data_IF_181428722221
#
_entry.id   IF_181428722221
#
_cell.length_a   1.000
_cell.length_b   1.000
_cell.length_c   1.000
_cell.angle_alpha   90.00
_cell.angle_beta   90.00
_cell.angle_gamma   90.00
#
_symmetry.space_group_name_H-M   'P 1'
#
loop_
_entity.id
_entity.type
_entity.pdbx_description
1 polymer ?
#
# COMPACT_ATOMS: atom_id res chain seq x y z
N UNK A 1 -5.96 -21.42 7.01
CA UNK A 1 -7.24 -21.45 5.79
C UNK A 1 -8.02 -20.90 5.27
N UNK A 2 -8.58 -20.09 6.38
CA UNK A 2 -9.43 -19.28 5.79
C UNK A 2 -8.88 -17.87 5.00
N UNK A 3 -7.82 -17.32 5.44
CA UNK A 3 -7.35 -16.10 4.44
C UNK A 3 -6.56 -16.38 3.49
N UNK A 4 -6.38 -17.83 2.74
CA UNK A 4 -6.06 -18.02 1.54
C UNK A 4 -7.27 -18.31 0.78
N UNK A 5 -8.70 -18.35 1.35
CA UNK A 5 -9.68 -18.59 0.62
C UNK A 5 -10.06 -16.97 -0.08
N UNK A 6 -9.82 -16.15 1.17
CA UNK A 6 -10.05 -14.72 0.64
C UNK A 6 -9.32 -13.90 -0.37
N UNK A 7 -8.01 -14.52 -0.36
CA UNK A 7 -6.83 -14.00 -0.95
C UNK A 7 -6.02 -14.97 -2.07
N UNK A 8 -6.19 -14.92 -3.72
CA UNK A 8 -5.36 -15.77 -4.19
C UNK A 8 -4.10 -15.17 -4.27
N UNK A 9 -3.68 -14.39 -4.19
CA UNK A 9 -2.19 -13.27 -4.61
C UNK A 9 -1.81 -13.00 -3.46
N UNK A 10 -0.42 -13.78 -3.02
CA UNK A 10 0.34 -13.17 -1.70
C UNK A 10 0.98 -11.87 -1.58
N UNK A 11 1.50 -11.68 -2.59
CA UNK A 11 1.69 -9.87 -3.08
C UNK A 11 1.17 -8.96 -1.77
N UNK A 12 -0.88 -9.23 -1.55
CA UNK A 12 -1.73 -8.74 -1.16
C UNK A 12 -1.47 -7.92 0.41
N UNK A 13 -0.36 -9.04 1.50
CA UNK A 13 0.24 -8.68 2.51
C UNK A 13 0.40 -7.12 2.20
N UNK A 14 1.64 -7.48 1.38
CA UNK A 14 2.08 -5.65 1.90
C UNK A 14 1.05 -4.95 1.65
N UNK A 15 0.46 -4.71 0.33
CA UNK A 15 -0.74 -3.83 0.02
C UNK A 15 -1.75 -3.63 1.33
N UNK A 16 -2.23 -4.59 2.18
CA UNK A 16 -2.89 -4.56 3.20
C UNK A 16 -1.71 -3.66 4.36
N UNK A 17 -0.71 -4.28 5.08
CA UNK A 17 0.00 -3.85 6.04
C UNK A 17 0.16 -2.18 5.14
N UNK A 18 0.27 -1.80 4.07
CA UNK A 18 0.67 -0.70 3.88
C UNK A 18 -0.50 0.45 4.22
N UNK A 19 -1.89 -0.05 3.65
CA UNK A 19 -2.94 0.45 4.12
C UNK A 19 -3.13 0.76 5.46
N UNK A 20 -3.42 -0.29 6.36
CA UNK A 20 -3.27 -0.32 7.67
C UNK A 20 -2.03 0.87 8.65
N UNK A 21 -1.21 0.83 7.91
CA UNK A 21 -0.18 2.03 8.16
C UNK A 21 -0.86 2.96 8.23
N UNK A 22 -1.47 3.42 6.39
CA UNK A 22 -1.79 4.66 6.24
C UNK A 22 -2.92 5.09 6.89
N UNK A 23 -4.22 4.46 7.04
CA UNK A 23 -5.42 4.48 8.06
C UNK A 23 -4.98 4.74 9.75
N UNK A 24 -3.56 4.39 10.30
CA UNK A 24 -3.54 5.06 11.39
C UNK A 24 -2.56 5.96 11.29
N UNK A 25 -1.89 6.94 9.86
CA UNK A 25 -1.52 8.39 10.25
C UNK A 25 -2.55 9.17 9.80
N UNK A 26 -3.09 8.75 9.00
CA UNK A 26 -4.87 9.27 8.70
C UNK A 26 -5.69 9.91 10.18
N UNK A 27 -5.47 8.75 10.91
CA UNK A 27 -6.81 9.19 11.68
C UNK A 27 -5.31 10.15 12.97
N UNK A 28 -4.64 9.34 13.07
CA UNK A 28 -3.42 10.78 13.99
C UNK A 28 -3.44 12.20 13.61
N UNK A 29 -3.35 12.15 12.08
CA UNK A 29 -3.27 13.57 11.62
C UNK A 29 -4.63 14.52 11.37
N UNK A 30 -5.84 13.62 11.56
CA UNK A 30 -6.91 14.37 11.12
C UNK A 30 -7.31 14.25 12.83
N UNK A 31 -6.95 13.75 14.43
CA UNK A 31 -7.18 13.86 15.48
C UNK A 31 -6.04 15.31 15.92
N UNK A 32 -5.05 15.90 15.14
CA UNK A 32 -4.38 16.58 15.45
C UNK A 32 -4.89 17.84 14.70
N UNK A 33 -5.77 18.00 13.89
CA UNK A 33 -6.77 18.95 13.22
C UNK A 33 -8.12 19.76 14.34
N UNK A 34 -8.21 18.58 15.29
CA UNK A 34 -9.02 19.05 16.16
C UNK A 34 -8.63 19.22 17.22
N UNK A 35 -7.75 18.80 17.91
CA UNK A 35 -7.09 18.69 19.22
C UNK A 35 -5.83 19.43 19.22
N UNK A 36 -5.63 20.38 19.60
CA UNK A 36 -4.05 21.49 20.06
C UNK A 36 -3.22 20.76 20.35
N UNK A 37 -3.43 19.92 21.89
CA UNK A 37 -2.50 18.92 22.26
C UNK A 37 -1.69 18.01 21.48
N UNK A 38 -2.16 17.55 20.51
CA UNK A 38 -1.63 16.97 19.00
C UNK A 38 -0.47 17.59 18.48
N UNK A 39 0.61 17.48 18.46
CA UNK A 39 1.98 18.32 17.70
C UNK A 39 1.85 17.73 16.51
N UNK A 40 1.90 17.32 15.49
CA UNK A 40 2.00 16.59 14.74
C UNK A 40 1.93 17.49 13.03
N UNK A 41 3.42 17.02 12.76
CA UNK A 41 3.77 17.53 11.39
C UNK A 41 3.74 16.62 10.17
N UNK A 42 2.92 17.08 9.34
CA UNK A 42 2.32 16.24 7.87
C UNK A 42 3.42 16.15 6.88
N UNK A 43 5.10 16.46 7.06
CA UNK A 43 6.22 16.23 6.55
C UNK A 43 6.70 15.39 6.97
N UNK A 44 6.54 14.75 8.27
CA UNK A 44 7.31 14.06 9.15
C UNK A 44 6.30 12.54 9.09
N UNK A 45 5.44 12.35 8.55
CA UNK A 45 4.24 11.37 8.47
C UNK A 45 4.89 10.70 7.59
N UNK A 46 5.12 9.11 7.99
CA UNK A 46 6.03 8.38 6.83
C UNK A 46 5.53 7.02 6.86
N UNK A 47 5.70 5.75 6.02
CA UNK A 47 5.62 4.16 6.53
C UNK A 47 7.47 4.08 6.08
N UNK A 48 7.76 3.07 6.87
CA UNK A 48 9.05 2.78 6.71
C UNK A 48 8.99 1.16 6.40
N UNK A 49 9.74 0.55 5.45
CA UNK A 49 10.11 -0.65 5.23
C UNK A 49 11.44 -1.20 4.85
N UNK A 50 11.99 -2.32 5.97
CA UNK A 50 13.26 -2.98 6.05
C UNK A 50 13.22 -4.14 5.69
N UNK A 51 14.11 -4.68 4.83
CA UNK A 51 14.42 -5.72 4.56
C UNK A 51 15.60 -6.34 5.52
N UNK A 52 15.56 -7.56 5.88
CA UNK A 52 17.07 -8.16 6.71
C UNK A 52 16.56 -9.94 6.09
N UNK A 53 18.01 -10.11 5.06
CA UNK A 53 18.08 -11.51 4.28
C UNK A 53 18.09 -12.47 5.41
N UNK A 54 19.15 -12.19 6.39
CA UNK A 54 20.06 -12.93 7.23
C UNK A 54 18.90 -13.56 8.43
N UNK A 55 18.18 -13.22 8.87
CA UNK A 55 17.05 -13.41 9.88
C UNK A 55 15.45 -13.08 9.40
N UNK A 56 15.94 -13.14 7.90
CA UNK A 56 14.60 -13.63 6.92
C UNK A 56 13.35 -12.52 7.41
N UNK A 57 13.42 -11.14 7.80
CA UNK A 57 12.20 -10.68 8.45
C UNK A 57 12.17 -9.26 7.09
N UNK A 58 10.70 -8.88 7.12
CA UNK A 58 10.32 -7.87 6.62
C UNK A 58 9.77 -7.01 7.93
N UNK A 59 10.56 -5.93 8.03
CA UNK A 59 9.56 -4.63 9.18
C UNK A 59 8.94 -3.81 8.12
N UNK A 60 7.78 -3.41 8.78
CA UNK A 60 7.03 -1.89 8.63
C UNK A 60 6.90 -1.29 9.53
N UNK A 61 6.74 -0.05 9.54
CA UNK A 61 6.86 0.91 10.74
C UNK A 61 6.33 2.39 10.19
N UNK A 62 4.94 2.31 11.32
CA UNK A 62 4.37 3.66 10.56
C UNK A 62 4.97 4.50 11.98
N UNK A 63 4.28 6.05 11.55
CA UNK A 63 4.38 6.92 13.08
C UNK A 63 2.93 7.36 12.64
N UNK A 64 2.17 6.55 12.87
CA UNK A 64 0.56 7.09 12.98
C UNK A 64 -0.02 6.84 14.50
N UNK A 65 -1.12 6.82 15.07
CA UNK A 65 -1.81 6.79 16.20
C UNK A 65 -1.24 5.53 17.38
N UNK A 66 -0.98 4.26 16.56
CA UNK A 66 -0.39 3.40 17.50
C UNK A 66 -1.72 2.36 18.27
N UNK A 67 -1.61 2.00 18.69
CA UNK A 67 -2.48 1.15 19.59
C UNK A 67 -2.09 0.98 21.31
N UNK A 68 -3.01 1.20 22.24
CA UNK A 68 -3.16 0.32 23.57
C UNK A 68 -3.14 -1.49 23.44
N UNK A 69 -3.24 -1.72 24.68
CA UNK A 69 -3.21 -2.82 24.90
C UNK A 69 -4.45 -3.41 24.58
N UNK A 70 -5.49 -3.27 24.56
CA UNK A 70 -6.95 -3.28 24.41
C UNK A 70 -6.97 -3.09 22.80
N UNK A 71 -6.59 -2.28 22.22
CA UNK A 71 -6.71 -2.03 20.60
C UNK A 71 -6.18 -2.92 20.01
N UNK A 72 -4.74 -3.44 20.71
CA UNK A 72 -3.69 -4.34 20.03
C UNK A 72 -4.67 -5.66 19.97
N UNK A 73 -5.00 -6.37 21.26
CA UNK A 73 -6.23 -7.08 21.52
C UNK A 73 -7.95 -7.21 20.58
N UNK A 74 -8.06 -6.10 20.36
CA UNK A 74 -9.54 -5.79 20.32
C UNK A 74 -9.09 -6.04 18.54
N UNK A 75 -7.89 -5.13 17.90
CA UNK A 75 -8.26 -5.02 16.27
C UNK A 75 -7.09 -6.50 15.63
N UNK A 76 -6.32 -6.87 16.56
CA UNK A 76 -5.34 -8.01 16.17
C UNK A 76 -5.65 -9.14 16.71
N UNK A 77 -6.56 -9.76 17.79
CA UNK A 77 -6.89 -10.65 18.51
C UNK A 77 -8.31 -11.23 17.74
N UNK A 78 -9.08 -10.32 17.40
CA UNK A 78 -10.28 -10.68 16.91
C UNK A 78 -10.42 -10.63 15.00
N UNK A 79 -10.50 -11.81 14.33
CA UNK A 79 -11.12 -11.03 13.37
C UNK A 79 -12.00 -10.66 12.75
N UNK A 80 -12.47 -10.08 11.72
CA UNK A 80 -13.41 -8.85 11.42
C UNK A 80 -14.02 -8.05 11.95
N UNK A 81 -12.79 -7.18 13.10
CA UNK A 81 -13.16 -5.81 14.00
C UNK A 81 -11.79 -5.16 13.27
N UNK A 82 -12.45 -4.20 12.69
CA UNK A 82 -11.39 -2.85 12.32
C UNK A 82 -11.79 -1.84 12.99
N UNK A 83 -10.33 -1.49 14.14
CA UNK A 83 -10.53 0.09 13.99
C UNK A 83 -10.49 1.22 13.63
N UNK A 84 -10.46 1.09 12.24
CA UNK A 84 -10.26 1.86 10.90
C UNK A 84 -12.20 2.70 10.63
N UNK A 85 -12.62 1.31 10.71
CA UNK A 85 -14.13 1.42 10.49
C UNK A 85 -14.61 1.93 11.66
N UNK A 86 -14.47 1.17 12.78
CA UNK A 86 -15.32 1.94 14.06
C UNK A 86 -15.03 3.36 14.13
N UNK A 87 -13.50 4.12 13.67
CA UNK A 87 -13.36 5.52 13.46
C UNK A 87 -13.77 6.48 12.47
N UNK A 88 -14.13 5.78 11.32
CA UNK A 88 -15.22 6.29 10.02
C UNK A 88 -16.31 6.63 11.00
N UNK A 89 -16.92 5.41 11.43
CA UNK A 89 -18.09 5.41 12.06
C UNK A 89 -18.51 6.92 13.10
N UNK A 90 -17.73 6.79 13.74
CA UNK A 90 -17.85 7.77 14.91
C UNK A 90 -17.32 9.41 14.22
N UNK A 91 -17.05 9.70 13.05
CA UNK A 91 -16.89 11.02 12.23
C UNK A 91 -17.52 10.94 10.92
N UNK A 92 -18.54 10.10 10.90
CA UNK A 92 -19.36 9.71 9.19
C UNK A 92 -19.94 11.58 8.93
N UNK A 93 -19.89 12.65 9.95
CA UNK A 93 -20.45 14.05 9.70
C UNK A 93 -19.31 14.35 8.62
N UNK A 94 -18.18 14.08 8.75
CA UNK A 94 -17.09 15.13 8.20
C UNK A 94 -16.44 14.35 7.15
N UNK A 95 -16.54 14.67 5.64
CA UNK A 95 -16.54 14.10 4.00
C UNK A 95 -15.00 14.14 4.22
N UNK A 96 -13.88 14.16 4.90
CA UNK A 96 -12.46 14.01 4.72
C UNK A 96 -11.53 13.40 5.11
N UNK A 97 -12.01 11.97 5.87
CA UNK A 97 -11.86 10.89 6.36
C UNK A 97 -11.93 9.79 5.24
N UNK A 98 -10.80 9.61 4.70
CA UNK A 98 -10.66 8.84 3.23
C UNK A 98 -10.16 7.18 4.42
N UNK A 99 -10.32 6.62 4.41
CA UNK A 99 -10.42 5.27 5.43
C UNK A 99 -10.05 3.52 4.36
N UNK A 100 -9.27 3.01 3.82
CA UNK A 100 -8.78 2.04 3.12
C UNK A 100 -9.31 0.97 3.80
N UNK A 101 -9.00 0.66 4.81
CA UNK A 101 -9.16 -0.81 6.08
C UNK A 101 -10.60 -0.90 6.41
N UNK A 102 -11.65 -1.40 5.34
CA UNK A 102 -13.35 -1.59 6.05
C UNK A 102 -13.26 -2.93 6.92
N UNK A 103 -12.92 -4.30 6.48
CA UNK A 103 -13.37 -5.58 6.51
C UNK A 103 -12.44 -5.78 8.23
N UNK A 104 -11.31 -5.28 8.88
CA UNK A 104 -10.52 -6.00 9.39
C UNK A 104 -10.15 -7.52 9.35
N UNK A 105 -9.97 -8.03 8.39
CA UNK A 105 -8.48 -9.36 7.49
C UNK A 105 -8.35 -8.77 6.66
N UNK A 106 -7.55 -7.98 6.69
CA UNK A 106 -6.04 -7.51 5.54
C UNK A 106 -4.94 -7.56 6.70
N UNK A 107 -5.13 -7.33 7.74
CA UNK A 107 -3.85 -7.88 8.77
C UNK A 107 -3.42 -9.00 8.76
N UNK A 108 -4.12 -10.05 8.71
CA UNK A 108 -4.12 -11.60 8.54
C UNK A 108 -3.42 -12.17 7.31
N UNK A 109 -3.70 -11.12 6.10
CA UNK A 109 -2.50 -11.41 5.56
C UNK A 109 -0.92 -11.65 5.24
N UNK A 110 -0.54 -11.27 6.21
CA UNK A 110 0.48 -11.36 6.88
C UNK A 110 1.05 -13.08 6.88
N UNK A 111 0.04 -13.52 7.50
CA UNK A 111 -0.26 -15.27 7.43
C UNK A 111 0.24 -15.97 6.56
N UNK A 112 -0.14 -15.23 5.21
CA UNK A 112 0.28 -16.01 3.63
C UNK A 112 1.40 -16.16 3.94
N UNK A 113 2.60 -15.14 4.01
CA UNK A 113 4.25 -15.42 3.82
C UNK A 113 4.89 -15.40 4.81
N UNK A 114 4.50 -15.40 6.08
CA UNK A 114 5.18 -15.39 7.51
C UNK A 114 4.81 -16.76 8.82
N UNK A 115 5.39 -17.12 8.72
CA UNK A 115 5.46 -17.99 10.24
C UNK A 115 4.76 -17.15 11.29
N UNK A 116 5.36 -16.27 11.59
CA UNK A 116 5.00 -15.24 12.66
C UNK A 116 5.04 -14.11 12.55
N UNK A 117 4.23 -13.41 13.02
CA UNK A 117 4.42 -11.76 13.41
C UNK A 117 4.21 -11.41 14.56
N UNK A 118 5.23 -10.16 14.78
CA UNK A 118 5.10 -9.59 16.00
C UNK A 118 4.81 -8.13 15.81
N UNK A 119 3.87 -7.14 16.30
CA UNK A 119 3.34 -6.37 16.40
C UNK A 119 3.96 -5.46 17.79
N UNK A 120 4.96 -4.57 17.32
CA UNK A 120 5.27 -3.31 18.84
C UNK A 120 4.29 -2.17 18.51
N UNK A 121 3.71 -1.61 19.26
CA UNK A 121 2.88 -0.49 19.48
C UNK A 121 2.82 -0.08 20.58
N UNK A 122 2.85 1.66 20.20
CA UNK A 122 3.09 2.83 21.32
C UNK A 122 1.74 3.54 21.02
N UNK A 123 0.92 3.83 21.97
CA UNK A 123 -0.22 5.08 21.44
C UNK A 123 0.50 6.07 21.71
N UNK A 124 0.23 7.06 20.18
CA UNK A 124 0.22 8.74 20.76
C UNK A 124 0.46 9.45 22.05
N UNK A 125 1.08 9.86 22.89
CA UNK A 125 0.82 10.66 23.88
C UNK A 125 0.97 9.19 24.92
N UNK A 126 1.18 7.93 25.48
CA UNK A 126 1.54 7.34 26.15
C UNK A 126 2.82 6.93 26.51
N UNK A 127 2.97 6.43 27.48
CA UNK A 127 4.26 6.07 28.49
C UNK A 127 4.06 4.44 27.92
N UNK A 128 3.22 3.96 27.96
CA UNK A 128 3.07 2.49 27.48
C UNK A 128 3.08 2.22 26.50
N UNK A 129 4.38 1.25 26.02
CA UNK A 129 4.09 0.01 24.92
C UNK A 129 3.71 -1.23 24.90
N UNK A 130 3.28 -1.67 24.04
CA UNK A 130 3.01 -3.06 23.86
C UNK A 130 3.25 -3.75 22.66
N UNK A 131 4.04 -5.30 23.16
CA UNK A 131 4.22 -6.24 21.55
C UNK A 131 3.21 -7.00 22.01
N UNK A 132 2.26 -7.78 20.80
CA UNK A 132 1.66 -8.28 20.17
C UNK A 132 2.19 -9.71 19.49
N UNK A 133 2.23 -10.49 19.46
CA UNK A 133 2.46 -11.46 18.69
C UNK A 133 2.20 -13.14 18.58
N UNK A 134 1.90 -13.29 17.13
CA UNK A 134 1.19 -14.56 16.97
C UNK A 134 1.92 -15.81 15.75
N UNK A 135 1.81 -16.72 15.81
CA UNK A 135 1.97 -17.93 14.82
C UNK A 135 0.55 -18.23 13.92
N UNK A 136 -0.22 -17.59 14.39
CA UNK A 136 -1.25 -17.60 13.60
C UNK A 136 -2.23 -18.07 14.36
N UNK A 137 -2.38 -19.96 13.55
CA UNK A 137 -3.75 -20.83 14.04
C UNK A 137 -3.39 -21.10 15.71
N UNK A 138 -2.51 -20.46 16.47
CA UNK A 138 -2.20 -21.07 17.74
C UNK A 138 -2.74 -19.75 18.81
N UNK A 139 -3.19 -18.78 18.40
CA UNK A 139 -3.75 -17.77 19.18
C UNK A 139 -2.07 -16.70 19.18
N UNK A 140 -2.77 -15.73 20.09
CA UNK A 140 -1.71 -14.76 19.92
C UNK A 140 -1.38 -14.34 22.13
N UNK A 141 0.27 -13.36 21.84
CA UNK A 141 0.12 -12.68 23.22
C UNK A 141 0.19 -11.23 23.11
N UNK A 142 0.11 -10.67 23.97
CA UNK A 142 0.35 -9.25 24.11
C UNK A 142 0.82 -9.03 25.84
N UNK A 143 2.00 -8.19 25.84
CA UNK A 143 2.81 -8.50 26.63
C UNK A 143 3.62 -6.73 26.46
N UNK A 144 3.40 -5.86 27.81
CA UNK A 144 4.35 -4.70 27.65
C UNK A 144 5.88 -5.09 27.43
N UNK A 145 6.22 -3.81 26.60
CA UNK A 145 7.67 -4.02 25.74
C UNK A 145 7.99 -2.24 26.14
N UNK A 146 9.39 -2.11 25.74
CA UNK A 146 9.78 -0.99 25.73
C UNK A 146 9.79 -0.42 23.98
N UNK A 147 9.31 0.84 23.55
CA UNK A 147 9.16 1.46 22.37
C UNK A 147 9.24 2.88 22.55
N UNK A 148 10.77 3.68 21.85
CA UNK A 148 10.54 5.07 22.00
C UNK A 148 10.06 5.96 21.50
N UNK A 149 9.59 5.66 20.14
CA UNK A 149 8.93 6.33 19.13
C UNK A 149 7.05 5.74 19.28
N UNK A 150 6.04 6.66 18.89
CA UNK A 150 4.47 6.50 18.96
C UNK A 150 4.24 5.77 17.68
N UNK A 151 3.41 4.93 17.36
CA UNK A 151 3.08 4.47 15.95
C UNK A 151 3.15 2.51 16.72
N UNK A 152 3.46 2.24 15.07
CA UNK A 152 3.10 0.73 15.03
C UNK A 152 4.72 0.13 14.05
N UNK A 153 5.24 -0.70 15.01
CA UNK A 153 5.50 -0.94 14.29
C UNK A 153 5.99 -3.10 14.04
N UNK A 154 5.58 -3.44 12.31
CA UNK A 154 5.31 -5.17 12.19
C UNK A 154 6.40 -5.48 12.12
N UNK A 155 6.69 -6.92 12.43
CA UNK A 155 8.10 -7.58 12.00
C UNK A 155 7.42 -8.97 11.47
N UNK A 156 7.49 -9.33 10.53
CA UNK A 156 7.25 -10.46 9.30
C UNK A 156 8.84 -11.41 9.56
N UNK A 157 8.37 -12.96 10.27
CA UNK A 157 9.34 -13.46 9.63
C UNK A 157 9.06 -14.35 8.73
N UNK A 158 9.73 -14.49 7.55
CA UNK A 158 9.13 -14.64 6.37
C UNK A 158 9.93 -16.09 5.86
N UNK A 159 8.49 -17.17 5.70
CA UNK A 159 8.83 -18.63 5.64
C UNK A 159 10.13 -18.97 4.88
N UNK A 160 10.32 -20.21 5.56
CA UNK A 160 11.23 -20.61 3.99
C UNK A 160 10.77 -20.98 2.79
N UNK A 161 11.57 -21.02 1.68
CA UNK A 161 11.10 -21.96 0.63
C UNK A 161 10.89 -23.03 0.67
N UNK A 162 9.79 -23.57 -0.26
CA UNK A 162 9.78 -24.74 -0.20
C UNK A 162 9.91 -25.73 -1.90
N UNK A 163 9.57 -26.94 -2.39
CA UNK A 163 10.07 -26.87 -3.51
C UNK A 163 8.62 -26.43 -4.25
N UNK A 164 7.53 -25.65 -4.78
CA UNK A 164 6.54 -24.98 -4.59
C UNK A 164 6.28 -23.46 -4.69
N UNK A 165 7.02 -22.62 -3.64
CA UNK A 165 6.90 -21.62 -3.26
C UNK A 165 8.00 -21.11 -2.91
N UNK A 166 8.52 -20.15 -3.24
CA UNK A 166 9.43 -19.06 -3.33
C UNK A 166 9.74 -17.81 -2.35
N UNK A 167 9.81 -17.96 -1.12
CA UNK A 167 9.34 -16.99 -0.35
C UNK A 167 10.72 -15.89 0.34
N UNK A 168 11.48 -16.15 -0.21
CA UNK A 168 13.00 -15.65 -0.22
C UNK A 168 12.30 -14.40 -1.53
N UNK A 169 11.97 -14.55 -2.47
CA UNK A 169 11.56 -13.24 -3.34
C UNK A 169 11.21 -12.00 -2.58
N UNK A 170 10.28 -12.35 -1.32
CA UNK A 170 9.85 -11.07 -1.05
C UNK A 170 10.83 -10.32 0.08
N UNK A 171 12.08 -10.48 0.42
CA UNK A 171 13.32 -9.88 0.81
C UNK A 171 14.18 -9.51 -0.24
N UNK A 172 13.68 -9.14 -1.42
CA UNK A 172 14.36 -8.62 -2.29
C UNK A 172 13.72 -7.31 -2.78
N UNK A 173 15.12 -6.30 -2.42
CA UNK A 173 14.67 -4.99 -2.64
C UNK A 173 13.56 -4.38 -4.06
N UNK A 174 14.06 -5.31 -4.94
CA UNK A 174 12.93 -5.12 -6.78
C UNK A 174 11.77 -5.33 -6.34
N UNK A 175 11.58 -6.87 -5.59
CA UNK A 175 10.12 -7.33 -5.44
C UNK A 175 9.59 -6.19 -4.56
N UNK A 176 9.87 -5.58 -3.26
CA UNK A 176 9.19 -4.45 -2.75
C UNK A 176 8.71 -3.24 -3.57
N UNK A 177 9.96 -3.10 -3.97
CA UNK A 177 9.63 -1.85 -5.01
C UNK A 177 8.70 -2.25 -6.24
N UNK A 178 8.14 -3.26 -6.86
CA UNK A 178 7.41 -3.55 -7.47
C UNK A 178 6.00 -3.46 -7.01
N UNK A 179 6.18 -4.67 -5.82
CA UNK A 179 4.67 -4.19 -4.85
C UNK A 179 3.92 -3.08 -4.95
N UNK A 180 5.10 -2.05 -4.14
CA UNK A 180 4.78 -0.73 -3.63
C UNK A 180 4.16 0.32 -4.90
N UNK A 181 4.75 -0.33 -6.25
CA UNK A 181 4.40 0.77 -7.25
C UNK A 181 2.93 0.19 -7.68
N UNK A 182 3.32 -1.04 -7.64
CA UNK A 182 1.90 -1.70 -8.11
C UNK A 182 0.77 -1.62 -7.40
N UNK A 183 0.25 -1.52 -6.01
CA UNK A 183 -0.78 -1.49 -5.08
C UNK A 183 -0.48 -0.30 -4.76
N UNK A 184 0.52 0.30 -4.25
CA UNK A 184 0.25 0.90 -3.08
C UNK A 184 1.17 2.55 -3.41
N UNK A 185 1.06 2.83 -4.59
CA UNK A 185 2.17 4.28 -5.95
C UNK A 185 1.29 5.29 -5.04
N UNK A 186 0.44 5.28 -4.94
CA UNK A 186 -0.85 6.65 -4.42
C UNK A 186 -1.42 6.64 -3.24
N UNK A 187 -0.79 5.70 -2.07
CA UNK A 187 -0.71 6.31 -0.59
C UNK A 187 -0.09 7.61 -0.39
N UNK A 188 -0.88 8.55 0.34
CA UNK A 188 -0.53 10.00 0.49
C UNK A 188 0.53 10.18 0.97
N UNK A 189 1.08 9.07 1.96
CA UNK A 189 2.45 9.34 2.37
C UNK A 189 3.63 8.64 1.83
N UNK A 190 4.66 9.16 2.26
CA UNK A 190 6.03 8.56 1.26
C UNK A 190 6.29 6.91 2.17
N UNK A 191 6.54 5.83 1.52
CA UNK A 191 6.73 4.56 2.00
C UNK A 191 8.45 4.88 1.52
N UNK A 192 8.98 4.39 2.81
CA UNK A 192 10.58 4.41 2.62
C UNK A 192 11.07 3.49 3.09
N UNK A 193 11.93 3.24 1.59
CA UNK A 193 13.29 2.30 2.26
C UNK A 193 14.46 2.10 1.70
N UNK A 194 15.54 1.85 2.88
CA UNK A 194 17.10 1.73 2.66
C UNK A 194 17.09 1.35 1.14
N UNK A 195 17.73 1.35 0.07
CA UNK A 195 17.70 0.59 -1.38
C UNK A 195 19.08 0.38 -1.81
N UNK A 196 19.57 -0.61 -1.80
CA UNK A 196 20.92 -0.32 -2.52
C UNK A 196 21.12 0.47 -4.28
N UNK A 197 22.18 1.01 -4.47
CA UNK A 197 22.41 1.85 -5.41
C UNK A 197 23.98 1.95 -5.55
N UNK A 198 24.42 1.59 -7.22
CA UNK A 198 25.89 1.03 -7.44
C UNK A 198 25.66 3.03 -7.79
N UNK A 199 26.81 3.67 -6.93
CA UNK A 199 27.60 5.02 -7.30
C UNK A 199 29.13 4.62 -8.07
N UNK A 200 29.14 6.05 -9.15
CA UNK A 200 30.68 5.95 -9.61
C UNK A 200 31.10 6.14 -8.10
N UNK A 201 32.67 5.22 -7.86
CA UNK A 201 33.54 5.61 -6.50
C UNK A 201 34.11 7.00 -6.31
N UNK A 202 34.36 7.75 -6.22
CA UNK A 202 34.78 9.24 -5.74
C UNK A 202 36.66 8.71 -6.15
N UNK A 203 36.52 9.86 -8.28
CA UNK A 203 38.33 9.68 -8.47
C UNK A 203 38.33 8.57 -9.25
N UNK A 204 37.49 7.56 -9.34
CA UNK A 204 37.39 6.22 -10.40
C UNK A 204 37.05 6.44 -11.50
N UNK A 205 37.05 6.47 -12.75
CA UNK A 205 36.33 5.99 -14.19
C UNK A 205 34.89 5.23 -14.46
N UNK A 206 35.61 3.91 -13.53
CA UNK A 206 35.23 2.59 -14.14
C UNK A 206 34.76 1.56 -12.85
N UNK A 207 35.14 2.08 -11.29
CA UNK A 207 34.77 1.12 -10.36
C UNK A 207 33.71 2.28 -9.73
N UNK A 208 32.89 1.04 -8.90
CA UNK A 208 31.74 1.44 -8.64
C UNK A 208 31.21 1.15 -7.25
N UNK A 209 31.13 1.57 -6.37
CA UNK A 209 30.65 1.08 -4.98
C UNK A 209 29.10 0.87 -4.47
N UNK A 210 28.52 -0.06 -3.65
CA UNK A 210 27.19 -0.29 -3.31
C UNK A 210 26.60 0.94 -2.22
N UNK A 211 26.30 1.91 -2.76
CA UNK A 211 26.37 3.01 -1.20
C UNK A 211 24.18 2.19 -0.75
N UNK A 212 23.81 2.39 0.50
CA UNK A 212 22.84 2.66 0.49
C UNK A 212 22.14 4.05 0.77
N UNK A 213 20.93 4.20 0.11
CA UNK A 213 20.00 5.31 0.21
C UNK A 213 18.87 5.14 0.72
N UNK A 214 18.25 5.87 1.05
CA UNK A 214 17.05 6.19 1.48
C UNK A 214 16.36 6.74 0.59
N UNK A 215 15.13 5.51 -0.35
CA UNK A 215 14.63 6.08 -1.09
C UNK A 215 12.67 5.77 -0.86
N UNK A 216 12.26 7.26 -1.62
CA UNK A 216 10.63 6.87 -1.08
C UNK A 216 10.37 6.84 -3.07
N UNK A 217 9.24 4.86 -2.52
CA UNK A 217 9.13 4.19 -3.48
C UNK A 217 7.62 4.51 -4.15
N UNK A 218 7.00 5.38 -3.91
CA UNK A 218 5.46 5.66 -4.19
C UNK A 218 5.60 7.16 -4.86
N UNK A 219 4.79 7.34 -5.76
CA UNK A 219 4.43 8.39 -6.41
C UNK A 219 3.52 9.63 -5.04
N UNK A 220 2.38 9.26 -4.63
CA UNK A 220 1.54 9.91 -3.81
C UNK A 220 0.46 10.43 -4.66
N UNK A 221 1.12 10.96 -5.61
CA UNK A 221 -0.02 12.22 -6.27
C UNK A 221 -0.53 11.53 -7.74
N UNK A 222 -1.44 10.52 -7.83
CA UNK A 222 -2.14 10.49 -8.78
C UNK A 222 -2.48 11.10 -9.71
N UNK A 223 -2.22 11.25 -11.27
CA UNK A 223 -2.24 12.07 -12.46
C UNK A 223 -3.87 12.60 -12.54
N UNK A 224 -4.72 11.49 -12.26
CA UNK A 224 -6.13 11.43 -12.34
C UNK A 224 -6.49 12.27 -11.19
N UNK A 225 -6.20 13.01 -10.44
CA UNK A 225 -6.80 13.61 -9.74
C UNK A 225 -6.32 14.81 -9.56
N UNK A 226 -5.09 15.20 -10.68
CA UNK A 226 -4.82 16.75 -10.85
C UNK A 226 -5.61 17.07 -11.38
N UNK A 227 -5.87 18.63 -11.26
CA UNK A 227 -6.64 19.63 -12.21
C UNK A 227 -6.16 19.13 -14.06
N UNK A 228 -7.13 18.33 -14.56
CA UNK A 228 -6.72 18.35 -16.24
C UNK A 228 -6.14 19.64 -16.72
N UNK A 229 -6.61 21.00 -16.47
CA UNK A 229 -5.64 22.05 -16.68
C UNK A 229 -4.15 22.31 -16.66
N UNK A 230 -3.90 21.35 -15.77
CA UNK A 230 -2.48 21.27 -14.99
C UNK A 230 -1.33 20.13 -15.42
N UNK A 231 -2.31 19.34 -16.24
CA UNK A 231 -1.40 18.13 -16.76
C UNK A 231 -1.23 18.24 -18.46
N UNK A 232 0.27 18.18 -18.86
CA UNK A 232 0.62 18.37 -19.92
C UNK A 232 0.20 16.86 -20.93
N UNK A 233 0.15 16.90 -22.29
CA UNK A 233 0.09 15.68 -23.26
C UNK A 233 1.20 14.90 -22.59
N UNK A 234 2.50 15.19 -22.83
CA UNK A 234 3.59 14.75 -22.81
C UNK A 234 3.62 13.49 -21.25
N UNK A 235 2.84 14.03 -20.02
CA UNK A 235 2.55 13.43 -18.87
C UNK A 235 1.75 12.32 -19.17
N UNK A 236 0.33 12.82 -19.54
CA UNK A 236 -0.25 11.30 -20.34
C UNK A 236 0.16 10.88 -21.02
N UNK A 237 1.24 10.89 -22.05
CA UNK A 237 1.73 9.74 -23.00
C UNK A 237 2.77 8.95 -22.16
N UNK A 238 3.66 9.88 -20.93
CA UNK A 238 4.29 8.81 -20.58
C UNK A 238 3.45 7.94 -19.39
N UNK A 239 2.45 8.10 -18.74
CA UNK A 239 1.86 7.50 -17.91
C UNK A 239 1.30 6.60 -18.50
N UNK A 240 0.64 6.45 -19.60
CA UNK A 240 -0.54 5.60 -20.68
C UNK A 240 1.23 4.60 -20.73
N UNK A 241 2.40 4.67 -21.66
CA UNK A 241 3.46 4.00 -21.63
C UNK A 241 3.80 3.30 -20.61
N UNK A 242 4.48 3.97 -18.94
CA UNK A 242 4.51 3.01 -18.20
C UNK A 242 3.46 2.63 -17.57
N UNK A 243 2.53 3.01 -18.07
CA UNK A 243 1.14 2.01 -17.18
C UNK A 243 0.41 0.59 -17.60
N UNK A 244 0.73 1.10 -18.92
CA UNK A 244 0.04 -0.37 -19.31
C UNK A 244 0.97 -0.65 -20.77
N UNK A 245 2.30 -0.56 -20.61
CA UNK A 245 3.09 -1.19 -21.36
C UNK A 245 3.04 -0.50 -23.09
N UNK A 246 2.63 0.09 -23.24
CA UNK A 246 2.14 0.43 -24.48
C UNK A 246 3.16 1.32 -25.16
N UNK A 247 4.33 1.28 -26.59
CA UNK A 247 4.88 2.38 -26.59
C UNK A 247 4.74 3.52 -27.82
N UNK A 248 3.48 3.13 -28.52
CA UNK A 248 2.70 4.17 -28.96
C UNK A 248 1.60 4.94 -28.44
N UNK A 249 1.32 5.88 -29.00
CA UNK A 249 0.60 7.25 -28.66
C UNK A 249 -0.95 6.87 -28.21
N UNK A 250 -1.58 7.07 -27.20
CA UNK A 250 -3.17 6.74 -27.75
C UNK A 250 -3.32 7.75 -28.65
N UNK A 251 -4.38 7.32 -29.19
CA UNK A 251 -5.52 7.89 -30.30
C UNK A 251 -6.09 9.55 -29.29
N UNK A 252 -6.60 9.05 -28.01
CA UNK A 252 -7.09 9.93 -27.18
C UNK A 252 -7.28 9.52 -25.75
N UNK A 253 -6.78 10.57 -25.09
CA UNK A 253 -7.19 10.60 -23.52
C UNK A 253 -8.28 11.59 -22.95
N UNK A 254 -9.20 10.61 -22.19
CA UNK A 254 -10.37 11.34 -21.50
C UNK A 254 -9.87 11.63 -19.96
N UNK A 255 -9.51 12.32 -19.37
CA UNK A 255 -9.56 13.14 -18.02
C UNK A 255 -11.29 13.40 -17.82
N UNK A 256 -11.41 12.75 -16.75
CA UNK A 256 -12.72 13.03 -16.00
C UNK A 256 -12.66 13.27 -14.55
N UNK A 257 -13.75 13.87 -14.09
CA UNK A 257 -13.41 13.86 -12.74
C UNK A 257 -15.25 14.22 -12.39
N UNK A 258 -16.18 13.45 -11.83
CA UNK A 258 -17.44 13.52 -11.58
C UNK A 258 -17.64 13.34 -10.44
N UNK A 259 -18.87 14.77 -9.70
CA UNK A 259 -19.32 14.55 -8.57
C UNK A 259 -20.49 14.58 -8.84
N UNK A 260 -21.54 14.00 -7.68
CA UNK A 260 -22.81 13.60 -7.66
C UNK A 260 -22.96 12.63 -6.58
N UNK A 261 -23.87 11.52 -6.69
CA UNK A 261 -24.20 10.62 -5.37
C UNK A 261 -22.93 9.42 -5.69
N UNK A 262 -22.52 9.38 -6.60
CA UNK A 262 -21.08 8.80 -6.80
C UNK A 262 -20.25 9.67 -7.12
N UNK A 263 -18.57 9.84 -6.44
CA UNK A 263 -17.59 10.97 -6.67
C UNK A 263 -17.07 9.90 -7.15
N UNK A 264 -16.34 10.25 -8.60
CA UNK A 264 -14.75 9.36 -9.01
C UNK A 264 -14.19 10.34 -10.19
N UNK A 265 -13.04 9.91 -9.97
CA UNK A 265 -12.19 10.70 -10.88
C UNK A 265 -11.70 9.13 -11.79
N UNK A 266 -11.53 9.57 -13.31
CA UNK A 266 -11.24 8.53 -14.35
C UNK A 266 -10.38 9.19 -15.07
N UNK A 267 -8.97 7.91 -15.65
CA UNK A 267 -8.57 8.57 -16.71
C UNK A 267 -8.50 7.65 -17.59
N UNK A 268 -9.00 7.61 -18.84
CA UNK A 268 -9.07 6.63 -20.06
C UNK A 268 -8.13 6.87 -21.26
N UNK A 269 -7.72 5.84 -21.68
CA UNK A 269 -7.00 5.77 -22.86
C UNK A 269 -8.16 5.01 -23.96
N UNK A 270 -7.42 5.47 -25.05
CA UNK A 270 -8.16 4.64 -27.04
C UNK A 270 -6.66 4.32 -27.10
N UNK A 271 -6.50 3.29 -27.59
CA UNK A 271 -5.28 2.67 -27.65
C UNK A 271 -5.00 3.11 -29.53
N UNK A 272 -4.28 3.03 -30.03
CA UNK A 272 -4.00 3.02 -31.26
C UNK A 272 -3.98 2.20 -32.46
N UNK A 273 -3.81 0.77 -31.47
CA UNK A 273 -3.80 -0.35 -32.04
C UNK A 273 -4.91 -1.34 -31.35
N UNK A 274 -5.11 -2.55 -31.64
CA UNK A 274 -5.73 -3.93 -30.55
C UNK A 274 -4.76 -4.01 -29.81
N UNK A 275 -5.02 -5.23 -28.50
CA UNK A 275 -3.75 -5.20 -27.74
C UNK A 275 -3.49 -6.84 -28.29
N UNK A 276 -2.20 -7.18 -28.69
CA UNK A 276 -1.72 -8.01 -28.90
C UNK A 276 -2.61 -9.43 -28.60
N UNK A 277 -2.95 -9.22 -27.37
CA UNK A 277 -3.46 -10.68 -26.87
C UNK A 277 -4.98 -10.76 -27.17
N UNK A 278 -5.85 -9.60 -28.17
CA UNK A 278 -7.34 -9.74 -27.84
C UNK A 278 -7.87 -10.31 -28.31
N UNK A 279 -7.65 -11.44 -29.35
CA UNK A 279 -8.46 -12.60 -29.99
C UNK A 279 -8.05 -13.79 -28.81
N UNK A 280 -6.72 -13.69 -27.74
CA UNK A 280 -6.54 -14.97 -27.38
C UNK A 280 -7.11 -15.30 -25.98
N UNK A 281 -7.36 -16.26 -25.10
CA UNK A 281 -8.30 -16.46 -24.05
C UNK A 281 -7.90 -16.20 -22.83
N UNK A 282 -6.69 -15.49 -22.94
CA UNK A 282 -6.17 -14.24 -21.97
C UNK A 282 -5.93 -13.39 -22.07
N UNK A 283 -6.58 -12.98 -23.05
CA UNK A 283 -7.23 -11.53 -22.73
C UNK A 283 -8.68 -11.57 -21.43
N UNK A 284 -7.95 -9.95 -21.21
CA UNK A 284 -8.81 -9.63 -19.82
C UNK A 284 -9.27 -7.98 -19.72
N UNK A 285 -10.72 -7.94 -20.46
CA UNK A 285 -10.97 -6.55 -20.36
C UNK A 285 -10.98 -6.04 -19.32
N UNK A 286 -10.92 -4.67 -19.11
CA UNK A 286 -11.89 -4.19 -17.80
C UNK A 286 -10.83 -2.99 -17.02
N UNK A 287 -11.10 -1.74 -16.48
CA UNK A 287 -10.31 -0.87 -16.07
C UNK A 287 -9.45 -1.20 -15.24
N UNK A 288 -8.61 -0.67 -14.68
CA UNK A 288 -7.81 -0.50 -12.89
C UNK A 288 -9.15 0.34 -11.82
N UNK A 289 -9.12 -0.34 -10.80
CA UNK A 289 -10.09 0.07 -10.19
C UNK A 289 -8.87 0.26 -9.01
N UNK A 290 -9.51 2.09 -8.04
CA UNK A 290 -8.42 2.72 -7.33
C UNK A 290 -9.47 2.68 -6.44
N UNK A 291 -9.28 2.54 -4.97
CA UNK A 291 -9.69 3.06 -3.82
C UNK A 291 -8.58 3.72 -3.22
N UNK A 292 -8.47 5.03 -2.43
CA UNK A 292 -7.80 5.84 -1.33
C UNK A 292 -6.30 5.92 -1.96
N UNK A 293 -6.09 5.72 -2.97
CA UNK A 293 -4.75 5.77 -3.54
C UNK A 293 -4.03 4.18 -3.83
N UNK A 294 -4.93 2.99 -3.19
CA UNK A 294 -4.85 1.62 -3.39
C UNK A 294 -5.50 1.09 -4.70
N UNK A 295 -4.74 0.11 -5.55
CA UNK A 295 -5.27 -0.78 -6.81
C UNK A 295 -5.89 -1.97 -6.02
N UNK A 296 -7.30 -1.74 -5.86
CA UNK A 296 -8.06 -2.80 -5.53
C UNK A 296 -8.43 -3.69 -6.60
N UNK A 297 -8.38 -3.72 -7.94
CA UNK A 297 -8.53 -4.69 -8.89
C UNK A 297 -7.66 -4.06 -10.17
N UNK A 298 -7.15 -4.85 -10.58
CA UNK A 298 -6.47 -4.68 -11.66
C UNK A 298 -6.87 -4.55 -13.37
N UNK A 299 -8.33 -5.35 -13.51
CA UNK A 299 -9.11 -5.47 -14.37
C UNK A 299 -10.28 -5.64 -13.76
N UNK A 300 -11.18 -4.54 -13.51
CA UNK A 300 -12.77 -4.43 -13.14
C UNK A 300 -13.58 -4.60 -14.84
N UNK A 301 -14.45 -5.77 -14.67
CA UNK A 301 -15.09 -6.10 -16.04
C UNK A 301 -16.04 -5.18 -16.29
N UNK A 302 -16.50 -5.02 -15.27
CA UNK A 302 -17.99 -3.98 -14.87
C UNK A 302 -18.03 -2.80 -15.13
N UNK A 303 -16.68 -2.35 -15.07
CA UNK A 303 -16.68 -0.56 -15.22
C UNK A 303 -17.30 -0.12 -16.47
N UNK A 304 -16.95 -1.34 -17.70
CA UNK A 304 -17.12 -0.89 -18.66
C UNK A 304 -17.90 -2.13 -19.70
N UNK A 305 -18.98 -1.25 -20.48
CA UNK A 305 -19.49 -2.42 -21.85
C UNK A 305 -18.46 -3.42 -22.66
N UNK A 306 -19.17 -4.29 -23.06
CA UNK A 306 -18.33 -5.34 -23.95
C UNK A 306 -17.83 -4.60 -25.14
N UNK A 307 -18.24 -4.03 -25.63
CA UNK A 307 -18.14 -2.83 -26.51
C UNK A 307 -16.78 -1.92 -26.67
N UNK A 308 -16.37 -2.04 -25.04
CA UNK A 308 -15.25 -0.64 -25.29
C UNK A 308 -14.12 -1.96 -24.52
N UNK A 309 -14.25 -3.16 -24.52
CA UNK A 309 -13.25 -3.92 -23.96
C UNK A 309 -11.59 -3.40 -24.04
N UNK A 310 -11.48 -2.80 -25.18
CA UNK A 310 -10.18 -2.65 -25.61
C UNK A 310 -9.70 -1.27 -24.93
N UNK A 311 -10.53 -0.08 -24.25
CA UNK A 311 -10.19 0.82 -23.24
C UNK A 311 -8.87 0.84 -22.83
N UNK A 312 -8.12 0.88 -22.53
CA UNK A 312 -7.28 1.15 -21.06
C UNK A 312 -7.48 2.28 -20.22
N UNK A 313 -7.39 2.52 -19.21
CA UNK A 313 -7.65 3.17 -17.86
C UNK A 313 -7.74 2.77 -16.90
N UNK A 314 -7.90 3.95 -15.89
CA UNK A 314 -8.32 3.63 -14.17
C UNK A 314 -9.43 4.54 -13.90
N UNK A 315 -9.84 4.12 -12.68
CA UNK A 315 -10.93 5.01 -11.83
C UNK A 315 -10.92 4.51 -10.46
#
# INVERSE_FOLDING_TARGET
>A
LMINSIYTNKEIFLRELISNASDAIDKLYYESLTNKDIKVNKVDLKINIELDKEIRTITITDNGCGMDENELENNLGTIAKSGSLNFKKENEKKEDIEIIGQFGVGFYSAFMVSDEVTVYSKKYNSDKAYVWKSKGAEGYSVEPCEKEDYGTKIVLNIKPDTDEEKYSEFLEEYKIKDMVKKYSDYIRYPIQMLCSEEKLKEGSKNEYETVKTLTTLNSMIPIWKKPKAKVTEEEYDSFYREKFNDYEKPIKVIHTAVEGTCSYNALLYIPSHEPFDYYTPNFKKGLQLYSNGVLIMEKCEELLPDYYCFVNGLV
#
